data_IF_087263064396
#
_entry.id   IF_087263064396
#
_cell.length_a   1.000
_cell.length_b   1.000
_cell.length_c   1.000
_cell.angle_alpha   90.00
_cell.angle_beta   90.00
_cell.angle_gamma   90.00
#
_symmetry.space_group_name_H-M   'P 1'
#
loop_
_entity.id
_entity.type
_entity.pdbx_description
1 polymer ?
#
# COMPACT_ATOMS: atom_id res chain seq x y z
N UNK A 1 34.73 -62.79 21.15
CA UNK A 1 34.38 -61.46 21.20
C UNK A 1 33.92 -60.51 20.46
N UNK A 2 32.46 -60.70 20.17
CA UNK A 2 31.17 -59.97 19.61
C UNK A 2 30.69 -58.86 20.36
N UNK A 3 31.22 -57.76 19.41
CA UNK A 3 31.13 -56.16 19.98
C UNK A 3 29.38 -55.95 19.92
N UNK A 4 28.25 -56.26 20.44
CA UNK A 4 27.18 -56.00 19.63
C UNK A 4 26.75 -54.16 20.16
N UNK A 5 26.70 -53.80 19.03
CA UNK A 5 26.25 -52.19 18.78
C UNK A 5 24.90 -52.15 19.54
N UNK A 6 25.02 -51.51 20.59
CA UNK A 6 23.85 -50.60 21.21
C UNK A 6 23.08 -49.75 20.09
N UNK A 7 22.06 -50.03 19.10
CA UNK A 7 21.38 -49.23 18.09
C UNK A 7 20.20 -48.66 19.40
N UNK A 8 20.78 -47.78 19.76
CA UNK A 8 19.33 -46.65 20.84
C UNK A 8 18.85 -46.25 19.61
N UNK A 9 17.52 -46.83 19.10
CA UNK A 9 16.21 -46.50 18.34
C UNK A 9 16.14 -45.13 19.18
N UNK A 10 16.45 -43.87 18.97
CA UNK A 10 15.38 -42.58 18.95
C UNK A 10 14.10 -42.81 18.07
N UNK A 11 13.31 -43.21 18.32
CA UNK A 11 11.73 -42.82 17.99
C UNK A 11 12.02 -40.78 17.12
N UNK A 12 12.26 -40.61 16.90
CA UNK A 12 12.44 -39.00 15.95
C UNK A 12 11.15 -39.39 15.47
N UNK A 13 10.13 -38.90 15.82
CA UNK A 13 8.79 -38.70 15.59
C UNK A 13 8.82 -37.63 14.37
N UNK A 14 8.88 -38.04 13.02
CA UNK A 14 9.49 -37.37 12.09
C UNK A 14 8.17 -36.31 11.69
N UNK A 15 6.99 -36.86 11.79
CA UNK A 15 5.51 -36.13 12.20
C UNK A 15 5.23 -34.56 12.54
N UNK A 16 5.97 -33.77 13.25
CA UNK A 16 6.04 -32.60 13.64
C UNK A 16 6.72 -32.29 12.55
N UNK A 17 5.88 -31.45 11.62
CA UNK A 17 6.76 -30.78 10.75
C UNK A 17 6.87 -29.54 11.35
N UNK A 18 8.13 -29.05 11.78
CA UNK A 18 8.20 -28.13 12.43
C UNK A 18 8.73 -27.10 10.95
N UNK A 19 7.72 -26.81 10.27
CA UNK A 19 7.87 -26.09 9.37
C UNK A 19 8.27 -24.64 10.25
N UNK A 20 9.67 -24.15 9.99
CA UNK A 20 10.44 -23.49 10.70
C UNK A 20 9.40 -21.52 9.37
N UNK A 21 8.72 -21.69 10.13
CA UNK A 21 8.30 -20.33 9.34
C UNK A 21 9.32 -19.21 9.96
N UNK A 22 10.07 -18.44 8.37
CA UNK A 22 10.73 -17.81 8.86
C UNK A 22 10.16 -16.49 9.13
N UNK A 23 9.78 -15.76 10.32
CA UNK A 23 9.27 -14.50 9.93
C UNK A 23 9.24 -13.81 8.86
N UNK A 24 8.69 -12.84 8.11
CA UNK A 24 8.61 -11.73 7.09
C UNK A 24 7.92 -10.90 8.05
N UNK A 25 9.03 -9.83 7.54
CA UNK A 25 8.73 -8.44 8.39
C UNK A 25 9.06 -7.63 6.78
N UNK A 26 7.88 -6.71 6.40
CA UNK A 26 8.03 -5.61 5.57
C UNK A 26 8.05 -4.14 6.15
N UNK A 27 9.18 -3.53 5.44
CA UNK A 27 9.38 -1.92 5.40
C UNK A 27 9.19 -1.29 4.15
N UNK A 28 8.43 -0.15 4.95
CA UNK A 28 7.47 1.32 4.14
C UNK A 28 7.94 2.17 4.97
N UNK A 29 8.59 3.05 4.03
CA UNK A 29 9.43 4.39 4.75
C UNK A 29 9.19 5.94 3.63
N UNK A 30 9.32 6.58 4.14
CA UNK A 30 9.54 7.69 3.57
C UNK A 30 11.11 8.75 3.99
N UNK A 31 12.18 7.96 4.47
CA UNK A 31 13.11 8.01 4.77
C UNK A 31 14.44 8.04 3.53
N UNK A 32 14.17 7.59 2.40
CA UNK A 32 14.45 7.50 1.52
C UNK A 32 16.13 6.11 1.55
N UNK A 33 16.73 6.35 0.66
CA UNK A 33 18.15 5.15 0.46
C UNK A 33 19.51 6.02 0.64
N UNK A 34 19.50 7.21 0.46
CA UNK A 34 20.76 8.07 1.17
C UNK A 34 21.55 7.73 2.16
N UNK A 35 20.59 8.04 3.11
CA UNK A 35 20.71 8.09 4.38
C UNK A 35 20.92 6.66 5.47
N UNK A 36 21.36 6.85 6.65
CA UNK A 36 21.43 5.67 7.34
C UNK A 36 20.34 4.87 7.69
N UNK A 37 19.24 5.38 7.93
CA UNK A 37 17.82 5.02 8.33
C UNK A 37 17.47 3.77 8.12
N UNK A 38 17.24 3.56 6.65
CA UNK A 38 16.95 1.94 6.07
C UNK A 38 17.73 0.61 7.02
N UNK A 39 19.35 1.15 6.69
CA UNK A 39 19.90 0.03 7.36
C UNK A 39 20.21 0.35 9.09
N UNK A 40 19.98 1.20 9.78
CA UNK A 40 19.43 0.78 10.81
C UNK A 40 18.68 0.68 11.61
N UNK A 41 17.23 0.39 10.56
CA UNK A 41 15.93 -0.27 10.90
C UNK A 41 16.20 -1.45 10.76
N UNK A 42 16.98 -2.19 9.52
CA UNK A 42 17.16 -3.52 9.29
C UNK A 42 18.22 -4.29 10.09
N UNK A 43 19.19 -3.76 10.40
CA UNK A 43 19.92 -3.86 11.43
C UNK A 43 19.47 -3.97 13.22
N UNK A 44 18.28 -2.63 13.09
CA UNK A 44 17.78 -3.31 14.50
C UNK A 44 16.81 -4.52 14.30
N UNK A 45 16.51 -4.83 13.14
CA UNK A 45 15.64 -6.53 12.99
C UNK A 45 16.45 -7.54 13.20
N UNK A 46 17.44 -7.39 12.73
CA UNK A 46 17.94 -9.08 12.52
C UNK A 46 18.64 -8.91 14.08
N UNK A 47 19.13 -8.03 14.60
CA UNK A 47 19.23 -7.94 16.20
C UNK A 47 18.49 -8.41 17.37
N UNK A 48 16.94 -8.09 16.68
CA UNK A 48 15.72 -8.72 17.48
C UNK A 48 15.40 -9.99 17.48
N UNK A 49 15.30 -9.90 15.85
CA UNK A 49 14.60 -11.19 14.91
C UNK A 49 15.61 -11.30 14.34
N UNK A 50 16.43 -12.67 14.60
CA UNK A 50 17.24 -13.22 13.90
C UNK A 50 16.49 -14.30 12.94
N UNK A 51 16.83 -14.52 12.22
CA UNK A 51 16.30 -15.71 10.50
C UNK A 51 14.95 -15.03 10.27
N UNK A 52 14.96 -13.64 10.24
CA UNK A 52 14.09 -13.30 9.49
C UNK A 52 14.01 -12.74 8.46
N UNK A 53 13.19 -12.98 7.13
CA UNK A 53 13.01 -12.20 5.66
C UNK A 53 12.88 -10.90 6.45
N UNK A 54 13.41 -10.02 5.98
CA UNK A 54 13.06 -8.25 5.61
C UNK A 54 12.93 -7.46 3.80
N UNK A 55 11.39 -7.30 3.82
CA UNK A 55 11.55 -7.05 2.30
C UNK A 55 10.93 -5.70 2.51
N UNK A 56 11.62 -4.62 1.29
CA UNK A 56 11.00 -3.34 1.08
C UNK A 56 9.75 -3.61 0.22
N UNK A 57 8.70 -2.91 0.76
CA UNK A 57 7.79 -2.54 -0.04
C UNK A 57 8.58 -1.20 -0.66
N UNK A 58 8.46 0.15 0.04
CA UNK A 58 9.23 0.99 -0.86
C UNK A 58 9.73 2.25 0.76
N UNK A 59 11.21 2.94 -0.45
CA UNK A 59 11.34 3.79 0.97
C UNK A 59 11.89 5.49 -0.03
N UNK A 60 11.35 4.88 -0.70
CA UNK A 60 10.54 6.06 -1.75
C UNK A 60 9.68 7.13 -1.37
N UNK A 61 8.50 6.77 -0.96
CA UNK A 61 7.23 7.20 -0.37
C UNK A 61 8.12 8.77 0.18
N UNK A 62 6.89 10.09 -0.73
CA UNK A 62 6.91 11.59 -0.36
C UNK A 62 7.02 11.73 1.37
N UNK A 63 7.92 12.40 2.06
CA UNK A 63 8.09 12.32 3.41
C UNK A 63 6.41 13.21 3.85
N UNK A 64 6.09 12.53 4.91
CA UNK A 64 4.83 12.35 5.35
C UNK A 64 3.21 12.66 4.49
N UNK A 65 3.61 11.53 3.38
CA UNK A 65 2.38 11.17 2.66
C UNK A 65 1.88 9.78 2.79
N UNK A 66 1.23 9.73 4.42
CA UNK A 66 0.08 8.73 4.61
C UNK A 66 -0.58 7.85 3.76
N UNK A 67 -1.14 8.82 2.63
CA UNK A 67 -1.75 8.02 1.97
C UNK A 67 -1.14 7.38 0.24
N UNK A 68 0.01 7.74 0.12
CA UNK A 68 0.89 6.60 -0.62
C UNK A 68 1.11 5.69 0.07
N UNK A 69 1.89 5.63 1.14
CA UNK A 69 2.46 5.08 2.32
C UNK A 69 1.06 3.76 2.41
N UNK A 70 -0.26 3.99 2.70
CA UNK A 70 -1.32 3.19 2.65
C UNK A 70 -1.68 2.60 1.03
N UNK A 71 -1.68 3.09 -0.20
CA UNK A 71 -1.74 2.98 -1.24
C UNK A 71 -0.93 1.99 -2.22
N UNK A 72 0.49 1.83 -1.54
CA UNK A 72 1.90 1.04 -1.75
C UNK A 72 1.33 -0.13 -1.28
N UNK A 73 1.15 -0.35 -0.06
CA UNK A 73 1.03 -1.26 1.09
C UNK A 73 -0.40 -2.55 0.58
N UNK A 74 -1.34 -1.53 0.35
CA UNK A 74 -2.74 -2.03 -0.40
C UNK A 74 -2.35 -3.16 -1.59
N UNK A 75 -1.74 -2.38 -2.11
CA UNK A 75 -1.04 -2.92 -3.48
C UNK A 75 -0.36 -3.96 -3.24
N UNK A 76 -0.01 -4.87 -2.38
CA UNK A 76 0.56 -6.11 -2.40
C UNK A 76 1.32 -6.57 -0.65
N UNK A 77 -0.08 -6.35 0.06
CA UNK A 77 -0.23 -6.89 1.28
C UNK A 77 -0.54 -8.37 1.63
N UNK A 78 -1.51 -8.60 0.31
CA UNK A 78 -2.26 -9.89 -0.18
C UNK A 78 -1.59 -10.57 -0.37
N UNK A 79 -0.25 -10.64 -1.38
CA UNK A 79 1.01 -11.53 -1.88
C UNK A 79 1.44 -12.01 -0.60
N UNK A 80 1.78 -11.48 0.71
CA UNK A 80 2.11 -12.00 1.42
C UNK A 80 1.86 -12.92 2.74
N UNK A 81 2.06 -14.21 2.82
CA UNK A 81 1.20 -14.87 3.84
C UNK A 81 0.97 -14.28 5.18
N UNK A 82 0.07 -15.40 5.77
CA UNK A 82 -0.19 -15.07 7.31
C UNK A 82 0.83 -14.84 8.41
N UNK A 83 0.53 -13.89 9.17
CA UNK A 83 2.01 -13.78 10.15
C UNK A 83 2.75 -12.79 9.90
N UNK A 84 2.73 -12.18 8.30
CA UNK A 84 3.78 -11.29 7.88
C UNK A 84 3.61 -9.54 8.92
N UNK A 85 4.66 -9.46 9.21
CA UNK A 85 4.60 -8.18 10.05
C UNK A 85 5.04 -7.04 9.24
N UNK A 86 3.76 -5.83 8.66
CA UNK A 86 4.47 -4.96 7.79
C UNK A 86 4.54 -3.42 8.84
N UNK A 87 5.63 -2.82 8.67
CA UNK A 87 6.29 -1.90 9.98
C UNK A 87 5.82 -0.74 8.39
N UNK A 88 5.16 0.19 9.23
CA UNK A 88 5.43 1.29 7.93
C UNK A 88 5.64 2.62 8.93
N UNK A 89 6.26 3.57 8.56
CA UNK A 89 7.66 4.03 8.96
C UNK A 89 7.40 5.19 8.31
N UNK A 90 6.20 6.00 8.14
CA UNK A 90 6.08 7.10 7.30
C UNK A 90 5.29 8.28 8.27
N UNK A 91 5.73 9.24 8.34
CA UNK A 91 5.48 10.21 9.56
C UNK A 91 4.95 9.39 11.01
N UNK A 92 6.39 8.73 11.19
CA UNK A 92 6.42 7.68 12.37
C UNK A 92 6.53 8.56 13.67
N UNK A 93 6.77 9.86 14.03
CA UNK A 93 6.39 10.65 15.17
C UNK A 93 5.06 10.21 15.45
N UNK A 94 4.86 9.97 16.90
CA UNK A 94 4.30 10.74 17.97
C UNK A 94 3.92 11.42 18.43
N UNK A 95 2.43 12.00 18.24
CA UNK A 95 2.27 13.60 18.86
C UNK A 95 1.39 13.57 20.02
N UNK A 96 2.01 13.51 21.02
CA UNK A 96 1.98 12.99 22.26
C UNK A 96 1.06 13.95 23.07
N UNK A 97 1.42 15.66 22.78
CA UNK A 97 1.12 16.75 23.33
C UNK A 97 -0.06 17.56 22.42
N UNK A 98 -0.56 17.29 21.64
CA UNK A 98 -1.60 17.24 20.95
C UNK A 98 -3.35 17.13 21.56
N UNK A 99 -4.06 18.15 20.60
CA UNK A 99 -5.31 17.84 21.55
C UNK A 99 -5.79 17.02 20.39
N UNK A 100 -5.39 16.06 19.67
CA UNK A 100 -6.10 15.25 19.26
C UNK A 100 -4.36 14.17 19.37
N UNK A 101 -3.88 13.04 20.03
CA UNK A 101 -2.38 12.77 19.93
C UNK A 101 -3.14 11.72 19.20
N UNK A 102 -1.28 11.03 18.71
CA UNK A 102 -1.36 10.06 18.04
C UNK A 102 -0.44 9.13 18.65
N UNK A 103 -0.60 7.69 18.58
CA UNK A 103 0.04 6.90 19.05
C UNK A 103 0.52 5.42 18.36
N UNK A 104 2.09 5.19 18.57
CA UNK A 104 2.02 3.86 17.90
C UNK A 104 1.03 2.49 18.35
N UNK A 105 0.68 2.12 17.30
CA UNK A 105 -0.94 1.42 16.80
C UNK A 105 -0.25 0.12 16.42
N UNK A 106 -0.77 -1.03 16.96
CA UNK A 106 -0.64 -2.35 16.20
C UNK A 106 -1.99 -2.70 15.68
N UNK A 107 -1.93 -2.84 14.40
CA UNK A 107 -3.21 -3.24 13.61
C UNK A 107 -3.15 -5.00 13.33
N UNK A 108 -4.27 -5.79 13.61
CA UNK A 108 -4.27 -7.23 12.77
C UNK A 108 -5.73 -7.06 11.88
N UNK A 109 -5.16 -7.54 10.67
CA UNK A 109 -6.33 -7.72 9.81
C UNK A 109 -5.47 -8.75 9.13
N UNK A 110 -6.29 -9.76 8.49
CA UNK A 110 -6.69 -10.69 7.67
C UNK A 110 -5.38 -11.59 7.66
N UNK A 111 -5.28 -11.67 9.13
CA UNK A 111 -3.88 -12.23 9.83
C UNK A 111 -2.93 -11.81 9.82
N UNK A 112 -2.37 -10.77 9.01
CA UNK A 112 -0.95 -10.26 9.00
C UNK A 112 -1.11 -9.23 9.86
N UNK A 113 -0.12 -8.70 10.86
CA UNK A 113 0.40 -7.44 11.40
C UNK A 113 0.45 -6.25 10.96
N UNK A 114 0.29 -4.71 10.83
CA UNK A 114 0.62 -3.75 10.71
C UNK A 114 1.18 -3.02 11.90
N UNK A 115 2.10 -2.25 11.93
CA UNK A 115 2.77 -1.05 12.79
C UNK A 115 2.85 -0.29 12.16
N UNK A 116 2.25 0.95 12.51
CA UNK A 116 2.32 2.49 12.13
C UNK A 116 2.07 2.89 13.56
N UNK A 117 2.09 4.71 13.16
CA UNK A 117 1.92 5.37 14.40
C UNK A 117 0.64 5.94 13.69
N UNK A 118 -0.78 6.47 14.87
CA UNK A 118 -1.98 6.77 14.67
C UNK A 118 -1.91 7.98 14.32
N UNK A 119 -1.54 7.83 12.71
CA UNK A 119 -1.68 9.34 11.79
C UNK A 119 -2.94 9.52 10.70
N UNK A 120 -3.43 8.41 10.67
CA UNK A 120 -4.50 7.97 9.62
C UNK A 120 -4.25 6.93 8.58
N UNK A 121 -2.94 6.43 8.56
CA UNK A 121 -2.82 5.22 7.71
C UNK A 121 -3.62 4.39 7.90
N UNK A 122 -4.34 4.50 9.43
CA UNK A 122 -4.66 2.70 9.31
C UNK A 122 -6.36 3.05 8.39
N UNK A 123 -6.77 4.48 8.87
CA UNK A 123 -7.60 4.53 7.59
C UNK A 123 -7.82 4.95 6.47
N UNK A 124 -6.91 5.36 6.08
CA UNK A 124 -6.55 5.12 5.24
C UNK A 124 -6.59 3.71 4.17
N UNK A 125 -5.59 2.83 4.77
CA UNK A 125 -5.62 1.45 4.44
C UNK A 125 -6.93 0.77 4.45
N UNK A 126 -7.35 0.34 5.29
CA UNK A 126 -8.74 -0.39 5.23
C UNK A 126 -9.27 0.09 4.81
N UNK A 127 -10.51 1.88 4.57
CA UNK A 127 -11.09 2.38 3.97
C UNK A 127 -12.54 1.68 4.28
N UNK A 128 -13.37 0.58 3.86
CA UNK A 128 -14.65 0.69 4.23
C UNK A 128 -14.67 -0.80 5.11
N UNK A 129 -13.06 -1.28 5.30
CA UNK A 129 -12.88 -2.63 6.12
C UNK A 129 -12.82 -1.68 7.33
N UNK A 130 -13.07 -2.86 8.07
CA UNK A 130 -12.75 -2.82 9.78
C UNK A 130 -11.30 -4.11 10.21
N UNK A 131 -10.53 -3.57 11.12
CA UNK A 131 -9.71 -4.32 11.50
C UNK A 131 -10.39 -5.90 12.32
N UNK A 132 -9.28 -6.27 12.44
CA UNK A 132 -9.47 -7.74 13.49
C UNK A 132 -9.34 -7.53 14.68
N UNK A 133 -8.40 -7.13 14.64
CA UNK A 133 -7.88 -6.32 16.05
C UNK A 133 -6.84 -5.08 16.24
N UNK A 134 -7.27 -4.35 16.91
CA UNK A 134 -6.63 -3.07 16.98
C UNK A 134 -5.92 -2.30 18.34
N UNK A 135 -4.71 -2.17 18.57
CA UNK A 135 -4.00 -1.78 20.22
C UNK A 135 -2.74 -0.65 19.50
N UNK A 136 -3.05 -0.09 20.93
CA UNK A 136 -2.38 1.20 21.10
C UNK A 136 -1.26 1.13 22.17
N UNK A 137 0.14 0.99 21.65
CA UNK A 137 1.22 1.42 22.35
C UNK A 137 1.10 3.11 23.49
N UNK A 138 1.01 3.02 24.51
CA UNK A 138 1.12 3.89 25.39
C UNK A 138 2.05 4.30 26.15
N UNK A 139 2.91 3.92 26.20
CA UNK A 139 4.23 4.29 26.75
C UNK A 139 5.22 4.35 26.44
N UNK A 140 4.77 4.85 25.40
CA UNK A 140 5.92 5.73 24.89
C UNK A 140 6.06 7.13 25.53
N UNK A 141 5.23 7.78 26.34
CA UNK A 141 5.05 8.38 27.11
C UNK A 141 5.97 8.44 28.51
N UNK A 142 6.73 7.43 28.88
CA UNK A 142 7.41 7.00 29.76
C UNK A 142 9.07 6.65 29.49
N UNK A 143 8.83 6.90 28.10
CA UNK A 143 10.88 6.82 27.21
C UNK A 143 10.74 7.75 26.40
N UNK A 144 11.67 9.20 26.52
CA UNK A 144 11.92 9.90 25.22
C UNK A 144 13.08 9.38 24.24
N UNK A 145 13.39 8.41 24.47
CA UNK A 145 14.43 7.46 23.92
C UNK A 145 13.28 6.48 22.92
N UNK A 146 12.26 6.63 22.87
CA UNK A 146 11.49 6.11 22.38
C UNK A 146 11.56 6.95 20.94
N UNK A 147 10.53 8.38 20.73
CA UNK A 147 10.72 9.73 20.49
C UNK A 147 11.73 9.78 19.29
N UNK A 148 12.91 9.26 19.64
CA UNK A 148 14.00 9.61 18.72
C UNK A 148 14.56 8.59 17.49
N UNK A 149 13.52 8.60 16.67
CA UNK A 149 13.87 7.50 15.73
C UNK A 149 12.59 6.54 15.97
N UNK A 150 11.47 6.36 16.04
CA UNK A 150 9.97 5.92 16.59
C UNK A 150 10.49 4.37 15.84
N UNK A 151 10.21 4.42 14.46
CA UNK A 151 10.41 2.92 13.96
C UNK A 151 11.31 2.52 14.49
N UNK A 152 12.57 2.75 14.74
CA UNK A 152 13.78 1.76 15.03
C UNK A 152 13.52 1.93 16.75
N UNK A 153 13.52 2.86 17.61
CA UNK A 153 13.01 2.34 19.00
C UNK A 153 12.09 2.07 19.63
N UNK A 154 10.64 2.04 18.85
CA UNK A 154 9.47 1.75 19.10
C UNK A 154 8.90 0.88 18.44
N UNK A 155 8.51 0.83 16.77
CA UNK A 155 8.13 0.21 15.85
C UNK A 155 8.88 -1.63 16.17
N UNK A 156 9.86 -1.55 16.18
CA UNK A 156 10.66 -2.96 15.64
C UNK A 156 10.55 -3.87 16.89
N UNK A 157 10.97 -3.07 18.03
CA UNK A 157 10.70 -3.71 19.29
C UNK A 157 9.30 -4.18 19.35
N UNK A 158 7.94 -3.49 19.09
CA UNK A 158 6.69 -4.11 18.95
C UNK A 158 6.66 -5.47 18.21
N UNK A 159 7.21 -5.14 16.70
CA UNK A 159 7.56 -6.46 16.09
C UNK A 159 8.11 -7.56 16.14
N UNK A 160 9.35 -7.04 17.05
CA UNK A 160 10.41 -8.18 17.67
C UNK A 160 9.00 -8.92 19.37
N UNK A 161 8.41 -8.52 19.54
CA UNK A 161 7.25 -9.24 20.51
C UNK A 161 6.47 -9.87 19.99
N UNK A 162 5.84 -9.67 18.88
CA UNK A 162 4.95 -10.41 18.19
C UNK A 162 5.45 -11.23 16.91
N UNK A 163 6.89 -11.60 17.11
CA UNK A 163 7.42 -12.22 16.13
C UNK A 163 7.85 -13.39 17.43
N UNK A 164 8.12 -13.07 18.35
CA UNK A 164 8.20 -14.31 19.76
C UNK A 164 6.76 -14.53 20.42
N UNK A 165 6.08 -14.16 19.55
CA UNK A 165 4.37 -14.86 19.57
C UNK A 165 4.18 -14.47 21.29
N UNK A 166 4.46 -13.01 21.53
CA UNK A 166 4.61 -12.24 23.41
C UNK A 166 2.93 -12.06 23.01
N UNK A 167 2.09 -12.05 23.70
CA UNK A 167 0.22 -11.84 23.42
C UNK A 167 0.55 -9.92 23.77
N UNK A 168 -0.25 -9.81 22.47
CA UNK A 168 0.04 -7.78 22.49
C UNK A 168 -0.43 -7.10 23.88
N UNK A 169 -1.70 -7.76 24.56
CA UNK A 169 -2.02 -7.25 25.67
C UNK A 169 -1.26 -6.96 26.88
N UNK A 170 -0.09 -7.71 26.79
CA UNK A 170 0.71 -7.67 27.89
C UNK A 170 1.77 -6.63 27.96
N UNK A 171 1.39 -5.78 26.68
CA UNK A 171 2.01 -4.75 26.42
C UNK A 171 1.72 -3.52 25.63
N UNK A 172 0.20 -3.77 25.15
CA UNK A 172 -0.26 -2.65 24.50
C UNK A 172 -1.57 -2.73 24.97
N UNK A 173 -2.72 -2.01 24.51
CA UNK A 173 -3.75 -1.76 25.28
C UNK A 173 -5.01 -1.92 23.84
N UNK A 174 -6.05 -2.92 24.04
CA UNK A 174 -6.71 -2.99 22.71
C UNK A 174 -7.60 -1.39 22.87
N UNK A 175 -7.71 -1.20 21.79
CA UNK A 175 -8.51 0.66 20.94
C UNK A 175 -9.82 0.07 20.63
N UNK A 176 -10.64 0.69 20.11
CA UNK A 176 -11.45 1.01 19.05
C UNK A 176 -11.54 2.29 18.15
N UNK A 177 -10.77 2.98 18.10
CA UNK A 177 -10.58 4.57 17.87
C UNK A 177 -9.22 4.23 17.16
N UNK A 178 -9.22 4.76 15.68
CA UNK A 178 -8.19 5.04 14.65
C UNK A 178 -8.63 6.36 14.46
N UNK A 179 -7.17 7.14 13.88
CA UNK A 179 -7.72 7.96 12.71
C UNK A 179 -7.71 7.92 11.52
N UNK A 180 -9.06 8.42 10.69
CA UNK A 180 -9.56 8.36 9.80
C UNK A 180 -9.04 9.23 8.97
N UNK A 181 -8.23 9.19 8.07
CA UNK A 181 -7.70 9.92 6.79
C UNK A 181 -9.14 10.19 6.01
N UNK A 182 -9.25 11.71 5.25
CA UNK A 182 -10.04 11.57 4.51
C UNK A 182 -9.54 10.67 2.77
N UNK A 183 -10.32 9.65 2.43
CA UNK A 183 -10.10 9.45 1.23
C UNK A 183 -10.78 9.89 0.43
N UNK A 184 -10.47 10.62 -0.63
CA UNK A 184 -11.10 11.23 -1.71
C UNK A 184 -11.92 10.07 -2.85
N UNK A 185 -13.01 9.78 -2.92
CA UNK A 185 -13.75 8.73 -3.25
C UNK A 185 -14.32 9.90 -4.78
N UNK A 186 -14.55 8.88 -6.51
CA UNK A 186 -14.57 9.37 -7.61
C UNK A 186 -16.41 9.96 -7.19
N UNK A 187 -16.22 11.32 -7.92
CA UNK A 187 -17.72 11.81 -7.90
C UNK A 187 -18.35 10.81 -9.13
N UNK A 188 -19.39 9.93 -8.66
CA UNK A 188 -20.14 9.24 -9.68
C UNK A 188 -21.97 10.27 -9.95
N UNK A 189 -21.91 10.80 -10.96
CA UNK A 189 -22.79 11.13 -11.71
C UNK A 189 -23.98 10.36 -12.47
N UNK A 190 -25.04 10.80 -13.29
CA UNK A 190 -25.95 10.01 -14.18
C UNK A 190 -24.84 9.55 -15.21
N UNK A 191 -24.10 10.04 -15.79
CA UNK A 191 -23.42 9.72 -17.07
C UNK A 191 -21.89 10.01 -17.02
N UNK A 192 -21.88 10.61 -15.92
CA UNK A 192 -20.35 10.74 -15.55
C UNK A 192 -19.53 10.21 -14.57
N UNK A 193 -17.94 9.84 -14.42
CA UNK A 193 -17.12 9.41 -12.94
C UNK A 193 -16.43 10.40 -13.18
N UNK A 194 -16.19 11.26 -12.49
CA UNK A 194 -14.95 12.07 -11.89
C UNK A 194 -14.27 11.35 -10.79
N UNK A 195 -12.62 11.23 -11.00
CA UNK A 195 -11.86 10.86 -10.04
C UNK A 195 -10.71 12.07 -10.55
N UNK A 196 -9.75 11.80 -9.21
CA UNK A 196 -8.51 12.21 -9.60
C UNK A 196 -7.00 11.16 -9.68
N UNK A 197 -6.12 11.24 -9.92
CA UNK A 197 -4.46 10.85 -10.12
C UNK A 197 -4.38 11.01 -8.48
N UNK A 198 -4.23 9.65 -7.67
CA UNK A 198 -3.84 9.24 -6.50
C UNK A 198 -2.45 8.69 -6.74
N UNK A 199 -1.64 8.46 -7.82
CA UNK A 199 0.02 7.37 -7.70
C UNK A 199 0.70 7.78 -8.92
N UNK A 200 1.36 8.14 -9.00
CA UNK A 200 1.97 8.13 -10.52
C UNK A 200 3.51 7.04 -10.39
N UNK A 201 3.43 6.24 -11.20
CA UNK A 201 4.46 5.48 -10.81
C UNK A 201 5.63 5.46 -11.32
N UNK A 202 6.92 4.74 -11.64
CA UNK A 202 8.01 4.45 -11.72
C UNK A 202 8.06 4.88 -13.55
N UNK A 203 6.99 4.34 -14.31
CA UNK A 203 7.16 4.26 -15.35
C UNK A 203 6.20 5.52 -15.78
N UNK A 204 5.76 6.35 -15.23
CA UNK A 204 5.17 7.90 -15.60
C UNK A 204 3.77 7.49 -15.45
N UNK A 205 2.98 6.36 -15.21
CA UNK A 205 1.50 5.76 -15.45
C UNK A 205 0.94 6.71 -13.98
N UNK A 206 -0.44 6.97 -14.90
CA UNK A 206 -1.21 8.06 -14.24
C UNK A 206 -2.64 6.69 -13.01
N UNK A 207 -2.58 6.48 -11.90
CA UNK A 207 -3.13 5.65 -11.69
C UNK A 207 -3.91 6.65 -10.74
N UNK A 208 -5.52 6.16 -11.05
CA UNK A 208 -6.59 6.76 -10.28
C UNK A 208 -7.45 6.37 -9.30
N UNK A 209 -8.46 6.89 -8.46
CA UNK A 209 -8.65 6.08 -7.54
C UNK A 209 -10.19 5.94 -8.16
N UNK A 210 -10.77 6.10 -9.94
CA UNK A 210 -11.57 4.93 -10.34
C UNK A 210 -11.53 3.98 -10.38
N UNK A 211 -12.63 3.16 -9.58
CA UNK A 211 -12.36 1.57 -9.68
C UNK A 211 -13.26 1.08 -10.87
N UNK A 212 -12.77 -0.31 -11.33
CA UNK A 212 -13.50 -0.68 -12.37
C UNK A 212 -15.13 -1.43 -11.84
N UNK A 213 -15.06 -1.15 -11.07
CA UNK A 213 -16.47 -2.08 -9.80
C UNK A 213 -17.58 -0.51 -10.10
N UNK A 214 -16.92 1.10 -10.21
CA UNK A 214 -17.57 2.22 -10.17
C UNK A 214 -17.80 2.39 -11.79
N UNK A 215 -16.48 1.78 -12.85
CA UNK A 215 -17.18 2.15 -14.37
C UNK A 215 -17.85 0.98 -14.74
N UNK A 216 -18.03 -0.51 -14.29
CA UNK A 216 -19.13 -1.44 -14.93
C UNK A 216 -20.35 -0.86 -13.60
N UNK A 217 -20.67 0.32 -13.73
CA UNK A 217 -21.99 0.45 -13.21
C UNK A 217 -22.95 1.63 -14.41
N UNK A 218 -22.10 1.64 -15.38
CA UNK A 218 -22.82 1.84 -16.62
C UNK A 218 -22.69 0.69 -17.56
N UNK A 219 -22.71 -0.56 -17.22
CA UNK A 219 -22.61 -0.85 -18.61
C UNK A 219 -21.62 -1.77 -19.53
N UNK A 220 -21.74 -3.07 -19.80
CA UNK A 220 -20.18 -3.18 -20.72
C UNK A 220 -20.10 -2.54 -22.11
N UNK A 221 -21.44 -2.25 -22.58
CA UNK A 221 -21.07 -1.65 -23.51
C UNK A 221 -21.45 -0.07 -24.23
N UNK A 222 -21.36 0.42 -23.01
CA UNK A 222 -22.13 1.87 -22.87
C UNK A 222 -20.56 2.69 -23.44
N UNK A 223 -21.06 3.68 -24.49
CA UNK A 223 -19.68 3.98 -24.98
C UNK A 223 -19.59 5.02 -24.28
N UNK A 224 -18.49 5.51 -24.00
CA UNK A 224 -17.63 6.27 -22.68
C UNK A 224 -16.41 7.27 -23.58
N UNK A 225 -16.39 7.92 -23.21
CA UNK A 225 -14.68 9.05 -23.25
C UNK A 225 -14.03 9.14 -21.64
N UNK A 226 -12.53 9.23 -22.04
CA UNK A 226 -12.15 9.49 -20.57
C UNK A 226 -11.30 10.71 -20.96
N UNK A 227 -11.04 11.67 -20.25
CA UNK A 227 -10.60 13.19 -20.60
C UNK A 227 -9.40 13.26 -19.69
N UNK A 228 -8.57 13.33 -19.14
CA UNK A 228 -7.15 13.56 -18.62
C UNK A 228 -6.41 14.61 -18.57
N UNK A 229 -6.26 15.70 -19.38
CA UNK A 229 -5.80 16.64 -19.63
C UNK A 229 -7.18 18.19 -19.58
N UNK A 230 -7.52 17.81 -20.85
CA UNK A 230 -8.47 18.71 -21.65
C UNK A 230 -9.47 17.68 -23.07
N UNK A 231 -10.04 18.81 -23.52
CA UNK A 231 -11.44 17.70 -24.26
C UNK A 231 -10.45 17.46 -25.83
N UNK A 232 -9.61 17.79 -26.19
CA UNK A 232 -8.10 17.37 -27.22
C UNK A 232 -7.67 15.96 -26.85
N UNK A 233 -7.35 15.98 -25.77
CA UNK A 233 -6.47 14.67 -25.09
C UNK A 233 -7.65 13.48 -24.38
N UNK A 234 -8.07 12.69 -25.27
CA UNK A 234 -8.96 11.28 -24.72
C UNK A 234 -8.72 10.09 -25.16
N UNK A 235 -9.36 9.09 -24.32
CA UNK A 235 -9.59 7.86 -25.03
C UNK A 235 -10.96 7.32 -24.77
N UNK A 236 -11.36 6.52 -25.71
CA UNK A 236 -12.18 6.14 -25.97
C UNK A 236 -12.54 4.39 -25.23
N UNK A 237 -11.76 3.75 -25.47
CA UNK A 237 -11.27 1.92 -25.09
C UNK A 237 -10.94 2.36 -23.85
N UNK A 238 -11.15 0.70 -23.31
CA UNK A 238 -10.33 0.05 -22.00
C UNK A 238 -10.04 -1.09 -22.96
N UNK A 239 -8.24 -0.84 -22.56
CA UNK A 239 -7.47 -1.89 -23.17
C UNK A 239 -7.41 -3.04 -22.11
N UNK A 240 -7.02 -4.31 -22.96
CA UNK A 240 -6.26 -5.64 -21.62
C UNK A 240 -4.90 -5.05 -21.69
N UNK A 241 -4.17 -4.84 -22.00
CA UNK A 241 -2.70 -4.97 -21.95
C UNK A 241 -2.17 -3.24 -22.89
N UNK A 242 -1.23 -3.30 -22.24
CA UNK A 242 -0.35 -2.18 -22.92
C UNK A 242 -0.32 -2.39 -24.19
N UNK A 243 0.28 -3.61 -24.68
CA UNK A 243 0.90 -3.85 -26.30
C UNK A 243 -0.44 -3.80 -27.04
N UNK A 244 -2.00 -3.52 -26.45
CA UNK A 244 -3.15 -3.26 -27.66
C UNK A 244 -2.97 -2.28 -28.16
N UNK A 245 -2.26 -1.27 -28.08
CA UNK A 245 -1.99 0.01 -28.44
C UNK A 245 -0.81 -0.30 -29.34
N UNK A 246 -0.18 0.88 -30.29
CA UNK A 246 1.14 1.03 -30.96
C UNK A 246 2.15 1.53 -29.86
N UNK A 247 3.44 1.42 -30.01
CA UNK A 247 4.72 1.95 -29.19
C UNK A 247 4.61 3.79 -29.06
N UNK A 248 4.64 4.05 -28.10
CA UNK A 248 4.24 5.60 -27.65
C UNK A 248 2.83 5.85 -27.86
N UNK A 249 1.90 5.34 -28.41
CA UNK A 249 0.80 5.72 -28.16
C UNK A 249 0.20 5.49 -26.79
N UNK A 250 -1.04 6.40 -26.60
CA UNK A 250 -1.53 6.40 -25.17
C UNK A 250 -2.69 5.48 -24.62
N UNK A 251 -2.75 4.34 -23.80
CA UNK A 251 -3.62 3.43 -23.54
C UNK A 251 -3.94 3.53 -22.09
N UNK A 252 -5.22 3.14 -21.63
CA UNK A 252 -6.23 3.35 -20.60
C UNK A 252 -6.29 1.59 -20.68
N UNK A 253 -5.76 1.18 -19.00
CA UNK A 253 -6.56 -0.22 -18.84
C UNK A 253 -6.43 -0.53 -17.26
N UNK A 254 -7.66 -0.96 -16.81
CA UNK A 254 -7.86 -1.38 -15.18
C UNK A 254 -6.42 -2.17 -15.22
N UNK A 255 -5.60 -1.64 -13.99
CA UNK A 255 -4.71 -2.34 -13.21
C UNK A 255 -4.58 -3.34 -12.21
N UNK A 256 -3.72 -3.97 -11.92
CA UNK A 256 -3.58 -5.05 -11.26
C UNK A 256 -4.47 -5.31 -9.66
N UNK A 257 -5.11 -3.35 -9.29
CA UNK A 257 -5.26 -3.15 -8.05
C UNK A 257 -7.64 -3.09 -8.50
N UNK A 258 -7.33 -3.26 -9.67
CA UNK A 258 -8.73 -2.63 -10.56
C UNK A 258 -9.55 -1.40 -10.65
N UNK A 259 -8.05 -0.46 -10.81
CA UNK A 259 -8.35 0.84 -10.76
C UNK A 259 -7.90 1.24 -12.08
N UNK A 260 -8.18 2.49 -12.74
CA UNK A 260 -8.40 3.04 -14.01
C UNK A 260 -7.05 3.76 -13.93
N UNK A 261 -6.20 3.28 -14.96
CA UNK A 261 -4.53 3.80 -15.28
C UNK A 261 -4.63 4.15 -16.74
N UNK A 262 -4.30 5.33 -16.90
CA UNK A 262 -3.58 6.35 -18.03
C UNK A 262 -2.35 5.94 -18.53
N UNK A 263 -1.54 5.60 -19.46
CA UNK A 263 -0.50 5.11 -19.64
C UNK A 263 0.08 5.56 -21.02
N UNK A 264 1.61 5.17 -21.34
CA UNK A 264 1.97 5.16 -22.97
C UNK A 264 2.75 3.68 -22.85
N UNK A 265 1.93 3.03 -23.87
CA UNK A 265 2.74 1.70 -24.40
C UNK A 265 4.58 2.33 -24.40
N UNK A 266 5.36 1.97 -23.64
CA UNK A 266 6.79 2.15 -23.48
C UNK A 266 7.30 3.14 -23.60
N UNK A 267 6.64 4.28 -23.18
CA UNK A 267 6.49 5.24 -23.14
C UNK A 267 7.39 5.65 -22.07
N UNK A 268 8.28 4.99 -21.45
CA UNK A 268 9.30 5.31 -20.45
C UNK A 268 10.70 5.14 -20.79
N UNK A 269 10.65 5.30 -21.94
CA UNK A 269 11.56 4.56 -22.41
C UNK A 269 13.07 6.21 -22.76
N UNK A 270 13.86 6.36 -22.14
CA UNK A 270 15.21 7.41 -22.07
C UNK A 270 14.57 8.82 -22.11
N UNK A 271 13.95 9.22 -21.25
CA UNK A 271 13.44 10.72 -21.12
C UNK A 271 12.73 11.53 -21.39
N UNK A 272 11.29 10.29 -21.94
CA UNK A 272 9.92 11.17 -22.28
C UNK A 272 8.96 11.01 -20.78
N UNK A 273 9.52 10.25 -19.82
CA UNK A 273 8.82 10.12 -18.09
C UNK A 273 7.37 10.07 -18.37
N UNK A 274 7.02 8.60 -19.17
CA UNK A 274 5.90 8.41 -19.41
C UNK A 274 3.97 9.42 -19.53
N UNK A 275 2.75 8.64 -19.17
CA UNK A 275 1.80 9.33 -19.22
C UNK A 275 2.31 11.26 -18.77
N UNK A 276 2.87 10.86 -17.40
CA UNK A 276 2.58 12.05 -16.65
C UNK A 276 3.32 13.42 -17.12
N UNK A 277 4.71 13.13 -17.81
CA UNK A 277 5.34 13.93 -18.02
C UNK A 277 5.03 14.30 -19.53
N UNK A 278 4.60 13.68 -20.51
CA UNK A 278 4.15 14.19 -21.64
C UNK A 278 3.06 14.77 -21.50
N UNK A 279 1.77 14.42 -21.23
CA UNK A 279 0.40 15.10 -20.84
C UNK A 279 0.98 16.13 -19.56
N UNK A 280 1.77 16.24 -19.06
CA UNK A 280 2.00 17.27 -17.51
C UNK A 280 0.55 17.15 -16.64
N UNK A 281 0.44 15.78 -16.68
CA UNK A 281 -1.09 15.84 -15.74
C UNK A 281 0.65 15.21 -14.30
N UNK A 282 -0.44 15.58 -13.23
CA UNK A 282 -0.07 15.69 -11.72
C UNK A 282 -0.70 15.32 -11.02
N UNK A 283 -0.17 14.59 -9.82
CA UNK A 283 -0.70 13.73 -8.98
C UNK A 283 -1.83 14.83 -8.35
N UNK A 284 -3.31 14.28 -8.12
CA UNK A 284 -4.38 14.98 -7.94
C UNK A 284 -5.41 15.76 -8.71
N UNK A 285 -4.59 15.68 -10.23
CA UNK A 285 -5.58 16.23 -10.75
C UNK A 285 -6.40 15.40 -11.98
N UNK A 286 -7.61 16.36 -12.43
CA UNK A 286 -9.00 15.27 -12.32
C UNK A 286 -8.81 14.59 -13.61
N UNK A 287 -9.41 13.28 -13.67
CA UNK A 287 -9.89 12.44 -14.70
C UNK A 287 -11.26 12.33 -14.67
N UNK A 288 -11.87 12.71 -15.84
CA UNK A 288 -12.96 12.45 -16.08
C UNK A 288 -13.65 11.62 -17.29
N UNK A 289 -14.62 10.90 -17.10
CA UNK A 289 -15.12 9.48 -17.78
C UNK A 289 -16.68 10.01 -17.78
N UNK A 290 -16.69 10.54 -19.23
CA UNK A 290 -18.05 10.65 -19.94
C UNK A 290 -18.89 9.56 -20.43
N UNK A 291 -19.95 8.98 -20.31
CA UNK A 291 -20.98 7.93 -20.33
C UNK A 291 -21.87 8.91 -21.43
N UNK A 292 -22.07 8.06 -22.60
CA UNK A 292 -22.92 8.28 -23.85
C UNK A 292 -24.24 7.36 -23.58
N UNK A 293 -25.64 8.26 -23.28
CA UNK A 293 -26.26 7.53 -23.24
C UNK A 293 -26.70 6.61 -24.46
N UNK A 294 -27.39 5.43 -24.28
CA UNK A 294 -28.11 4.86 -25.15
C UNK A 294 -29.57 5.75 -26.42
N UNK A 295 -29.04 5.91 -27.71
CA UNK A 295 -29.99 6.54 -28.23
C UNK A 295 -29.80 8.19 -28.05
N UNK A 296 -28.81 8.61 -27.75
CA UNK A 296 -28.30 10.15 -28.36
C UNK A 296 -27.16 9.53 -29.15
N UNK A 297 -27.48 10.65 -30.19
CA UNK A 297 -26.30 11.26 -31.68
C UNK A 297 -24.97 11.93 -30.90
N UNK A 298 -23.97 11.23 -30.96
CA UNK A 298 -22.86 12.76 -30.88
C UNK A 298 -23.00 13.03 -32.46
N UNK A 299 -23.48 14.18 -32.55
CA UNK A 299 -23.42 15.31 -33.70
C UNK A 299 -21.83 15.86 -33.26
N UNK A 300 -21.16 14.70 -34.02
CA UNK A 300 -19.88 15.61 -34.48
C UNK A 300 -19.66 16.35 -35.33
N UNK A 301 -20.30 18.03 -34.94
CA UNK A 301 -19.58 19.04 -35.18
C UNK A 301 -18.86 19.54 -35.53
N UNK A 302 -17.99 18.66 -36.72
CA UNK A 302 -16.63 19.77 -36.78
C UNK A 302 -16.65 21.09 -36.88
N UNK A 303 -16.01 21.63 -36.43
CA UNK A 303 -16.11 23.62 -36.64
C UNK A 303 -14.92 23.43 -37.02
#
# INVERSE_FOLDING_TARGET
MRFELLLVKLKINWDTEFQFYMQIITLTSDTGLQDYYVAAMKGAILKLIPNTNIIDISHSIKPFDVAEAAYQVQSCYKEFPTGTIHIIAVDSEPLLNASNPSYPTIMKFQGQYFISNDNGFIGTFLDENHPDELYRFEDVHNDDSLLKFPTKNCFIPLAAKIAQNTPITSFAKPTESYKRAFKQKPIIDQYSIQGTVIHIDSFGNLITNISKSDFDRFGENTPFTIYYVDKDYFIDRISKTYNDVPMGERVAIFNSNDLLEIALNRGANRGTGGASKLFGVRLGEIIRVEFTPAGSHRDFQFM
#
